data_IF_623339870260
#
_entry.id   IF_623339870260
#
_cell.length_a   1.000
_cell.length_b   1.000
_cell.length_c   1.000
_cell.angle_alpha   90.00
_cell.angle_beta   90.00
_cell.angle_gamma   90.00
#
_symmetry.space_group_name_H-M   'P 1'
#
loop_
_entity.id
_entity.type
_entity.pdbx_description
1 polymer ?
#
# COMPACT_ATOMS: atom_id res chain seq x y z
N UNK A 1 -5.47 44.33 15.72
CA UNK A 1 -5.69 42.93 15.55
C UNK A 1 -4.57 42.46 14.37
N UNK A 2 -3.53 41.70 14.99
CA UNK A 2 -2.22 41.19 14.62
C UNK A 2 -2.54 40.01 13.65
N UNK A 3 -1.87 39.49 12.60
CA UNK A 3 -1.83 38.61 11.85
C UNK A 3 -1.84 37.62 12.59
N UNK A 4 -1.27 36.92 13.88
CA UNK A 4 -0.99 36.18 14.72
C UNK A 4 -2.55 36.16 15.51
N UNK A 5 -3.24 37.35 15.68
CA UNK A 5 -4.52 36.61 16.51
C UNK A 5 -5.62 36.27 15.85
N UNK A 6 -5.60 36.54 14.70
CA UNK A 6 -6.54 36.41 13.84
C UNK A 6 -6.37 34.63 13.34
N UNK A 7 -5.23 34.36 13.41
CA UNK A 7 -5.01 32.92 13.11
C UNK A 7 -4.78 31.80 14.59
N UNK A 8 -5.08 32.66 15.43
CA UNK A 8 -5.52 31.95 16.66
C UNK A 8 -6.69 32.10 16.98
N UNK A 9 -7.95 32.58 16.56
CA UNK A 9 -8.91 32.76 16.56
C UNK A 9 -9.88 31.70 15.50
N UNK A 10 -9.62 31.61 13.99
CA UNK A 10 -9.55 30.68 13.61
C UNK A 10 -9.45 29.06 13.69
N UNK A 11 -8.17 28.96 14.58
CA UNK A 11 -8.27 27.28 14.88
C UNK A 11 -8.48 27.24 16.17
N UNK A 12 -10.18 28.03 16.69
CA UNK A 12 -10.62 27.63 18.23
C UNK A 12 -11.70 27.24 17.51
N UNK A 13 -12.38 27.50 16.20
CA UNK A 13 -13.72 26.94 15.47
C UNK A 13 -13.70 25.65 14.79
N UNK A 14 -12.36 24.90 14.72
CA UNK A 14 -12.33 23.31 14.39
C UNK A 14 -11.70 22.73 15.18
N UNK A 15 -12.23 22.87 16.29
CA UNK A 15 -12.11 22.03 17.74
C UNK A 15 -13.51 20.71 17.26
N UNK A 16 -12.64 20.03 16.33
CA UNK A 16 -12.79 18.15 16.42
C UNK A 16 -11.98 17.95 17.75
N UNK A 17 -12.62 17.31 18.78
CA UNK A 17 -11.93 16.44 19.33
C UNK A 17 -11.11 15.63 18.89
N UNK A 18 -10.19 15.48 18.35
CA UNK A 18 -9.04 14.79 17.98
C UNK A 18 -8.29 14.63 19.38
N UNK A 19 -7.76 13.53 19.46
CA UNK A 19 -6.83 13.14 20.72
C UNK A 19 -5.26 13.33 20.20
N UNK A 20 -4.62 14.14 20.00
CA UNK A 20 -3.45 14.38 19.81
C UNK A 20 -2.88 15.25 18.98
N UNK A 21 -4.35 16.23 18.16
CA UNK A 21 -3.55 17.02 17.13
C UNK A 21 -2.83 17.94 17.73
N UNK A 22 -1.73 18.03 17.08
CA UNK A 22 0.03 18.72 17.28
C UNK A 22 -0.08 19.96 16.57
N UNK A 23 -0.36 21.31 16.63
CA UNK A 23 -0.59 22.38 15.49
C UNK A 23 0.58 22.33 15.13
N UNK A 24 1.79 21.97 16.10
CA UNK A 24 3.64 22.71 15.67
C UNK A 24 4.08 21.80 14.54
N UNK A 25 3.50 20.23 14.70
CA UNK A 25 4.34 18.83 14.13
C UNK A 25 3.21 18.75 12.88
N UNK A 26 2.12 19.27 12.75
CA UNK A 26 1.48 19.68 11.27
C UNK A 26 1.78 20.42 10.46
N UNK A 27 2.10 21.31 11.04
CA UNK A 27 2.82 22.66 10.83
C UNK A 27 3.85 22.01 9.91
N UNK A 28 4.94 21.80 10.13
CA UNK A 28 5.78 21.16 10.06
C UNK A 28 5.80 19.78 8.68
N UNK A 29 4.29 19.01 8.81
CA UNK A 29 3.76 18.16 7.55
C UNK A 29 3.38 19.06 6.28
N UNK A 30 2.88 19.79 6.63
CA UNK A 30 2.37 20.82 6.02
C UNK A 30 3.15 21.15 5.14
N UNK A 31 4.64 21.88 5.78
CA UNK A 31 6.13 22.20 5.21
C UNK A 31 6.81 22.06 4.17
N UNK A 32 6.89 20.03 4.68
CA UNK A 32 7.46 19.69 4.31
C UNK A 32 7.00 19.35 2.61
N UNK A 33 5.47 19.52 2.57
CA UNK A 33 5.03 19.19 1.63
C UNK A 33 5.05 20.41 0.70
N UNK A 34 4.87 21.54 1.33
CA UNK A 34 5.51 22.84 0.13
C UNK A 34 7.04 22.80 -0.52
N UNK A 35 7.46 22.21 0.38
CA UNK A 35 9.22 22.42 -0.58
C UNK A 35 8.76 21.30 -1.20
N UNK A 36 7.84 20.28 -1.74
CA UNK A 36 8.45 19.32 -2.74
C UNK A 36 9.09 18.65 -2.46
N UNK A 37 9.14 17.26 -3.57
CA UNK A 37 10.17 16.16 -3.93
C UNK A 37 10.22 15.26 -2.57
N UNK A 38 8.98 14.82 -1.90
CA UNK A 38 8.98 13.96 -0.56
C UNK A 38 8.87 12.95 -1.16
N UNK A 39 9.82 11.80 -0.21
CA UNK A 39 9.61 10.53 -0.48
C UNK A 39 8.61 10.07 0.40
N UNK A 40 7.81 9.31 0.46
CA UNK A 40 6.80 8.44 1.28
C UNK A 40 7.15 7.36 1.62
N UNK A 41 7.04 7.08 2.95
CA UNK A 41 7.26 5.65 3.14
C UNK A 41 5.66 4.97 4.06
N UNK A 42 5.18 4.44 3.49
CA UNK A 42 3.98 3.85 3.90
C UNK A 42 3.84 2.34 4.69
N UNK A 43 2.78 2.28 5.34
CA UNK A 43 2.75 0.92 6.58
C UNK A 43 1.68 0.42 6.33
N UNK A 44 1.00 -0.41 7.05
CA UNK A 44 0.26 -1.42 7.18
C UNK A 44 -1.05 0.09 7.94
N UNK A 45 -0.55 0.59 8.90
CA UNK A 45 -1.31 1.63 9.32
C UNK A 45 -2.28 2.73 8.55
N UNK A 46 -1.58 2.50 7.39
CA UNK A 46 -2.78 3.44 6.18
C UNK A 46 -4.07 3.07 5.81
N UNK A 47 -3.77 0.92 5.73
CA UNK A 47 -4.75 0.40 5.37
C UNK A 47 -5.74 0.28 6.47
N UNK A 48 -5.43 0.75 7.42
CA UNK A 48 -6.64 0.21 8.69
C UNK A 48 -8.36 1.10 8.29
N UNK A 49 -7.83 1.53 7.92
CA UNK A 49 -9.19 2.85 7.59
C UNK A 49 -9.99 1.78 5.87
N UNK A 50 -9.07 1.25 5.35
CA UNK A 50 -9.55 0.16 3.87
C UNK A 50 -9.78 -0.82 4.79
N UNK A 51 -10.49 -1.39 5.80
CA UNK A 51 -10.90 -2.38 6.62
C UNK A 51 -9.58 -3.56 6.38
N UNK A 52 -8.43 -3.16 6.03
CA UNK A 52 -7.54 -4.40 6.41
C UNK A 52 -6.38 -3.76 7.79
N UNK A 53 -6.42 -4.82 8.49
CA UNK A 53 -5.74 -4.64 10.17
C UNK A 53 -4.14 -4.43 9.95
N UNK A 54 -3.84 -3.67 10.77
CA UNK A 54 -2.18 -3.87 10.84
C UNK A 54 -1.71 -5.02 11.89
N UNK A 55 -0.15 -4.86 11.68
CA UNK A 55 0.28 -6.18 12.09
C UNK A 55 0.76 -5.86 13.99
N UNK A 56 0.75 -4.67 14.37
CA UNK A 56 1.10 -4.23 15.63
C UNK A 56 0.36 -3.32 16.50
N UNK A 57 -0.62 -2.34 15.74
CA UNK A 57 -1.64 -1.74 16.08
C UNK A 57 -2.59 -2.00 17.20
N UNK A 58 -3.90 -1.57 17.20
CA UNK A 58 -4.97 -1.84 18.37
C UNK A 58 -5.52 -2.64 17.20
N UNK A 59 -5.87 -2.64 15.86
CA UNK A 59 -6.68 -3.11 14.82
C UNK A 59 -6.34 -4.81 14.68
N UNK A 60 -4.59 -5.21 14.61
CA UNK A 60 -3.75 -5.95 14.38
C UNK A 60 -3.75 -6.90 15.52
N UNK A 61 -3.32 -6.43 17.06
CA UNK A 61 -3.51 -7.31 18.39
C UNK A 61 -4.56 -7.17 18.77
N UNK A 62 -5.55 -7.39 18.43
CA UNK A 62 -7.00 -8.01 19.16
C UNK A 62 -7.50 -9.31 18.12
N UNK A 63 -6.79 -9.25 16.96
CA UNK A 63 -6.94 -10.25 15.26
C UNK A 63 -6.23 -11.44 15.05
N UNK A 64 -4.84 -11.23 16.07
CA UNK A 64 -3.21 -11.97 15.90
C UNK A 64 -3.99 -13.46 16.04
N UNK A 65 -4.41 -14.61 14.90
CA UNK A 65 -3.90 -15.63 14.89
C UNK A 65 -3.03 -16.42 14.80
N UNK A 66 -1.68 -16.42 15.59
CA UNK A 66 -0.46 -17.38 15.12
C UNK A 66 0.15 -16.68 14.49
N UNK A 67 1.75 -16.65 14.26
CA UNK A 67 2.63 -16.58 13.32
C UNK A 67 2.88 -16.47 11.91
N UNK A 68 2.84 -15.47 11.57
CA UNK A 68 3.24 -15.52 10.22
C UNK A 68 3.91 -16.60 9.73
N UNK A 69 3.50 -16.71 8.26
CA UNK A 69 4.26 -17.75 7.08
C UNK A 69 5.70 -17.29 7.79
N UNK A 70 7.07 -18.28 7.54
CA UNK A 70 8.33 -18.09 7.00
C UNK A 70 8.62 -18.44 5.89
N UNK A 71 9.52 -18.14 5.17
CA UNK A 71 10.20 -18.32 3.77
C UNK A 71 10.61 -19.43 4.00
N UNK A 72 11.25 -19.91 4.79
CA UNK A 72 11.52 -21.48 5.21
C UNK A 72 10.97 -22.30 5.47
N UNK A 73 10.08 -22.30 6.46
CA UNK A 73 8.60 -22.91 6.21
C UNK A 73 7.90 -23.58 4.67
N UNK A 74 7.57 -22.33 4.28
CA UNK A 74 7.11 -22.06 2.96
C UNK A 74 7.85 -23.11 2.03
N UNK A 75 8.87 -22.95 1.87
CA UNK A 75 9.66 -23.65 0.76
C UNK A 75 10.04 -25.18 1.08
N UNK A 76 10.51 -25.25 2.37
CA UNK A 76 11.20 -26.53 3.34
C UNK A 76 9.36 -27.92 3.45
N UNK A 77 8.28 -27.04 3.50
CA UNK A 77 7.41 -28.28 3.42
C UNK A 77 6.03 -27.94 3.21
N UNK A 78 5.51 -29.03 1.86
CA UNK A 78 4.54 -29.31 1.73
C UNK A 78 3.52 -28.69 2.38
N UNK A 79 3.65 -29.41 3.79
CA UNK A 79 1.89 -29.31 4.44
C UNK A 79 1.85 -27.61 4.80
N UNK A 80 2.94 -26.57 5.18
CA UNK A 80 3.10 -25.15 4.84
C UNK A 80 2.77 -24.90 3.92
N UNK A 81 2.92 -25.28 3.16
CA UNK A 81 2.48 -24.60 1.57
C UNK A 81 1.14 -24.75 1.12
N UNK A 82 0.97 -25.96 1.65
CA UNK A 82 -1.08 -26.36 1.35
C UNK A 82 -1.48 -25.25 2.76
N UNK A 83 -1.25 -25.54 3.63
CA UNK A 83 -1.64 -24.78 4.85
C UNK A 83 -1.59 -22.74 4.41
N UNK A 84 -0.91 -22.39 3.33
CA UNK A 84 -0.93 -20.92 3.12
C UNK A 84 -1.59 -21.00 2.17
N UNK A 85 -1.52 -22.01 0.84
CA UNK A 85 -2.92 -21.52 -0.13
C UNK A 85 -3.49 -21.56 0.22
N UNK A 86 -3.93 -23.18 1.51
CA UNK A 86 -5.47 -23.05 1.76
C UNK A 86 -6.32 -21.66 2.06
N UNK A 87 -5.33 -20.68 3.29
CA UNK A 87 -5.59 -20.00 3.45
C UNK A 87 -5.77 -18.33 2.90
N UNK A 88 -4.70 -18.28 2.09
CA UNK A 88 -4.53 -17.38 1.31
C UNK A 88 -5.72 -17.75 0.43
N UNK A 89 -6.18 -18.90 -0.11
CA UNK A 89 -7.64 -18.91 -1.07
C UNK A 89 -9.05 -18.45 -0.63
N UNK A 90 -9.18 -18.37 0.64
CA UNK A 90 -10.00 -17.64 1.13
C UNK A 90 -10.27 -15.73 2.03
N UNK A 91 -9.13 -15.67 2.09
CA UNK A 91 -8.49 -14.76 3.07
C UNK A 91 -8.25 -13.05 1.39
N UNK A 92 -7.21 -14.04 0.94
CA UNK A 92 -6.88 -13.06 -0.27
C UNK A 92 -7.68 -11.92 -0.91
N UNK A 93 -9.02 -12.41 -1.45
CA UNK A 93 -10.27 -11.77 -1.92
C UNK A 93 -10.81 -9.99 -0.78
N UNK A 94 -10.21 -10.66 0.35
CA UNK A 94 -10.94 -9.62 1.79
C UNK A 94 -9.77 -8.28 1.54
N UNK A 95 -8.74 -9.03 1.36
CA UNK A 95 -7.85 -7.72 0.93
C UNK A 95 -7.84 -6.80 -0.38
N UNK A 96 -8.04 -7.98 -1.53
CA UNK A 96 -8.08 -7.35 -2.98
C UNK A 96 -9.19 -6.58 -3.25
N UNK A 97 -10.14 -6.96 -2.80
CA UNK A 97 -11.67 -6.24 -2.43
C UNK A 97 -12.11 -4.90 -1.88
N UNK A 98 -10.51 -4.46 -1.04
CA UNK A 98 -10.60 -3.07 -0.21
C UNK A 98 -10.37 -2.20 -1.33
N UNK A 99 -11.13 -0.93 -0.96
CA UNK A 99 -11.44 0.32 -1.51
C UNK A 99 -10.29 1.16 -0.81
N UNK A 100 -9.67 2.03 -1.69
CA UNK A 100 -8.39 2.92 -1.09
C UNK A 100 -9.45 4.10 -0.19
N UNK A 101 -8.38 4.30 0.72
CA UNK A 101 -9.51 5.53 1.69
C UNK A 101 -8.82 6.62 1.72
N UNK A 102 -8.87 7.59 2.48
CA UNK A 102 -8.84 8.97 2.36
C UNK A 102 -7.55 9.43 2.39
N UNK A 103 -7.02 8.63 3.38
CA UNK A 103 -4.98 8.35 3.22
C UNK A 103 -4.63 8.61 1.72
N UNK A 104 -5.08 7.15 1.36
CA UNK A 104 -4.25 6.78 -0.07
C UNK A 104 -4.86 7.72 -1.37
N UNK A 105 -6.16 8.55 -0.99
CA UNK A 105 -6.52 9.01 -2.08
C UNK A 105 -5.51 10.63 -1.64
N UNK A 106 -5.01 10.79 -0.43
CA UNK A 106 -4.35 12.46 -0.10
C UNK A 106 -3.08 12.09 -0.97
N UNK A 107 -2.65 10.65 -0.01
CA UNK A 107 -0.93 10.81 -0.99
C UNK A 107 -1.17 10.99 -2.77
N UNK A 108 -1.94 10.08 -3.29
CA UNK A 108 -2.10 10.20 -4.82
C UNK A 108 -2.45 11.30 -5.27
N UNK A 109 -3.34 12.35 -4.41
CA UNK A 109 -3.40 14.09 -4.80
C UNK A 109 -2.40 14.75 -4.34
N UNK A 110 -1.09 14.63 -3.83
CA UNK A 110 -0.24 15.61 -3.20
C UNK A 110 0.83 14.56 -4.66
N UNK A 111 0.87 13.70 -5.03
CA UNK A 111 1.94 12.88 -5.86
C UNK A 111 1.70 13.92 -7.17
N UNK A 112 0.19 13.54 -7.73
CA UNK A 112 -0.40 14.27 -9.03
C UNK A 112 -0.36 15.96 -9.15
N UNK A 113 0.45 16.60 -8.15
CA UNK A 113 0.32 17.78 -7.53
C UNK A 113 2.09 18.13 -7.66
N UNK A 114 2.66 17.10 -7.61
CA UNK A 114 4.41 17.32 -8.29
C UNK A 114 5.09 16.90 -6.79
N UNK A 115 4.13 17.14 -5.96
CA UNK A 115 5.05 17.43 -3.99
C UNK A 115 5.69 16.44 -3.54
N UNK A 116 5.34 14.69 -4.36
CA UNK A 116 5.93 13.95 -3.90
C UNK A 116 6.78 12.99 -5.11
N UNK A 117 7.98 12.52 -4.79
CA UNK A 117 8.90 12.20 -5.85
C UNK A 117 8.68 10.91 -5.94
N UNK A 118 8.23 9.79 -4.70
CA UNK A 118 7.82 8.69 -5.32
C UNK A 118 7.58 7.79 -3.49
N UNK A 119 6.80 6.87 -3.70
CA UNK A 119 6.10 6.05 -2.64
C UNK A 119 6.74 4.87 -2.70
N UNK A 120 7.78 4.80 -1.27
CA UNK A 120 7.91 3.49 -0.93
C UNK A 120 6.82 2.70 0.04
N UNK A 121 6.27 1.55 -0.14
CA UNK A 121 4.88 0.95 0.46
C UNK A 121 5.54 -0.31 0.82
N UNK A 122 5.25 -0.49 2.29
CA UNK A 122 5.63 -1.74 2.71
C UNK A 122 4.48 -3.17 2.55
N UNK A 123 3.25 -1.97 2.65
CA UNK A 123 1.63 -2.92 2.05
C UNK A 123 2.17 -3.64 0.67
N UNK A 124 1.10 -4.81 0.74
CA UNK A 124 0.74 -5.51 -0.05
C UNK A 124 -0.40 -5.60 -1.12
N UNK A 125 -1.17 -5.00 -0.78
CA UNK A 125 -2.58 -4.69 -0.60
C UNK A 125 -2.88 -3.57 -2.76
N UNK A 126 -1.89 -3.05 -3.11
CA UNK A 126 -2.26 -2.43 -4.26
C UNK A 126 -3.42 -1.08 -3.84
N UNK A 127 -3.56 -0.49 -2.97
CA UNK A 127 -3.71 0.63 -2.38
C UNK A 127 -3.69 1.77 -2.74
N UNK A 128 -2.64 2.34 -2.72
CA UNK A 128 -1.91 3.27 -3.41
C UNK A 128 -2.10 3.42 -5.02
N UNK A 129 -1.99 1.99 -5.68
CA UNK A 129 -2.17 2.02 -7.12
C UNK A 129 -3.34 2.72 -7.32
N UNK A 130 -4.29 1.88 -6.66
CA UNK A 130 -5.83 1.85 -6.60
C UNK A 130 -6.31 3.33 -6.89
N UNK A 131 -5.99 3.94 -5.44
CA UNK A 131 -5.93 5.27 -5.44
C UNK A 131 -5.54 6.07 -6.45
N UNK A 132 -4.64 6.07 -7.71
CA UNK A 132 -4.13 6.68 -8.46
C UNK A 132 -3.16 7.08 -8.56
N UNK A 133 -2.07 6.76 -7.46
CA UNK A 133 -0.76 7.11 -7.26
C UNK A 133 0.28 5.97 -8.36
N UNK A 134 1.06 6.85 -8.94
CA UNK A 134 1.87 6.29 -10.33
C UNK A 134 2.91 6.04 -9.54
N UNK A 135 4.11 6.62 -8.62
CA UNK A 135 5.71 6.26 -8.18
C UNK A 135 5.36 5.27 -7.11
N UNK A 136 4.80 4.20 -7.14
CA UNK A 136 4.60 3.07 -6.42
C UNK A 136 5.83 2.55 -6.15
N UNK A 137 6.82 1.85 -5.23
CA UNK A 137 7.28 0.78 -5.21
C UNK A 137 7.20 0.06 -3.84
N UNK A 138 6.52 -1.21 -4.46
CA UNK A 138 6.09 -2.19 -3.40
C UNK A 138 7.36 -2.63 -2.74
N UNK A 139 7.61 -2.06 -1.15
CA UNK A 139 8.98 -2.70 -0.93
C UNK A 139 8.68 -4.09 -0.87
N UNK A 140 7.50 -4.90 -0.33
CA UNK A 140 7.38 -6.41 0.00
C UNK A 140 7.05 -7.11 -1.37
N UNK A 141 6.79 -6.59 -2.03
CA UNK A 141 5.77 -7.09 -3.25
C UNK A 141 4.32 -6.89 -2.93
N UNK A 142 3.26 -7.90 -4.44
CA UNK A 142 2.25 -7.47 -3.80
C UNK A 142 1.24 -8.41 -3.65
N UNK A 143 0.41 -8.85 -3.56
CA UNK A 143 -0.66 -10.25 -3.32
C UNK A 143 -1.92 -10.33 -4.29
N UNK A 144 -1.50 -9.14 -5.26
CA UNK A 144 -1.93 -9.28 -6.74
C UNK A 144 -1.00 -10.34 -7.86
N UNK A 145 0.23 -10.81 -7.41
CA UNK A 145 0.93 -11.61 -8.55
C UNK A 145 1.55 -12.48 -7.36
N UNK A 146 1.65 -13.89 -8.28
CA UNK A 146 2.61 -14.86 -7.84
C UNK A 146 3.85 -15.00 -9.02
N UNK A 147 4.87 -15.69 -8.02
CA UNK A 147 5.81 -15.90 -8.60
C UNK A 147 6.51 -17.75 -8.66
N UNK A 148 6.95 -17.67 -9.65
CA UNK A 148 7.45 -19.55 -9.72
C UNK A 148 8.54 -18.94 -9.23
N UNK A 149 9.40 -20.27 -7.91
CA UNK A 149 10.43 -20.07 -7.40
C UNK A 149 11.38 -20.83 -8.49
N UNK A 150 10.88 -21.56 -9.27
CA UNK A 150 12.37 -22.41 -10.23
C UNK A 150 12.55 -21.61 -11.50
N UNK A 151 11.34 -21.27 -12.20
CA UNK A 151 11.70 -20.60 -13.84
C UNK A 151 11.62 -18.80 -13.46
N UNK A 152 10.67 -18.37 -12.77
CA UNK A 152 10.47 -16.98 -12.19
C UNK A 152 9.92 -16.14 -12.85
N UNK A 153 8.71 -17.03 -13.66
CA UNK A 153 7.89 -16.43 -14.59
C UNK A 153 6.59 -16.21 -13.42
N UNK A 154 5.85 -15.10 -13.56
CA UNK A 154 5.07 -14.83 -12.90
C UNK A 154 3.36 -14.01 -14.07
N UNK A 155 2.60 -14.62 -12.74
CA UNK A 155 1.23 -14.64 -13.05
C UNK A 155 -0.07 -13.73 -12.21
N UNK A 156 -1.03 -13.70 -12.57
CA UNK A 156 -1.94 -13.00 -11.71
C UNK A 156 -2.03 -13.36 -10.54
N UNK A 157 -2.75 -13.23 -9.42
CA UNK A 157 -3.34 -13.92 -8.71
C UNK A 157 -4.94 -14.72 -8.71
N UNK A 158 -5.56 -13.69 -9.55
CA UNK A 158 -6.59 -14.25 -10.34
C UNK A 158 -7.09 -15.61 -11.16
N UNK A 159 -5.27 -15.41 -11.80
CA UNK A 159 -5.18 -16.92 -12.92
C UNK A 159 -5.07 -17.99 -11.93
N UNK A 160 -3.90 -18.08 -10.96
CA UNK A 160 -3.95 -18.82 -10.12
C UNK A 160 -4.81 -18.96 -9.09
N UNK A 161 -6.34 -18.20 -8.69
CA UNK A 161 -7.48 -18.35 -8.01
C UNK A 161 -8.08 -19.08 -9.07
N UNK A 162 -8.29 -18.94 -9.82
CA UNK A 162 -9.07 -19.68 -10.49
C UNK A 162 -8.89 -21.42 -10.74
N UNK A 163 -7.44 -21.35 -10.79
CA UNK A 163 -7.06 -22.90 -10.83
C UNK A 163 -7.09 -23.45 -9.87
N UNK A 164 -6.61 -23.04 -8.27
CA UNK A 164 -6.97 -23.34 -7.23
C UNK A 164 -8.40 -23.79 -7.24
N UNK A 165 -9.49 -23.24 -7.48
CA UNK A 165 -10.95 -23.56 -7.48
C UNK A 165 -11.47 -24.89 -8.16
N UNK A 166 -10.76 -24.41 -9.52
CA UNK A 166 -10.96 -25.73 -10.25
C UNK A 166 -10.33 -27.08 -9.77
N UNK A 167 -9.00 -27.10 -8.97
CA UNK A 167 -8.20 -28.42 -8.05
C UNK A 167 -8.75 -28.63 -7.55
N UNK A 168 -9.81 -27.65 -6.61
CA UNK A 168 -10.77 -27.80 -5.54
C UNK A 168 -11.83 -27.56 -5.15
N UNK A 169 -12.77 -28.58 -6.44
CA UNK A 169 -14.51 -27.89 -6.62
C UNK A 169 -15.48 -28.09 -4.91
N UNK A 170 -15.16 -29.47 -4.24
CA UNK A 170 -15.76 -30.06 -2.64
C UNK A 170 -14.97 -28.90 -1.79
N UNK A 171 -13.66 -28.70 -1.72
CA UNK A 171 -13.04 -28.15 -0.79
C UNK A 171 -13.71 -26.63 -0.29
N UNK A 172 -14.29 -26.81 0.95
CA UNK A 172 -15.21 -26.03 1.20
C UNK A 172 -14.39 -25.13 3.06
N UNK A 173 -14.00 -24.15 3.41
CA UNK A 173 -13.53 -24.47 4.98
C UNK A 173 -14.87 -24.08 5.52
N UNK A 174 -14.85 -25.37 6.59
CA UNK A 174 -15.71 -25.74 7.69
C UNK A 174 -15.74 -24.01 8.96
N UNK A 175 -16.86 -23.41 8.90
CA UNK A 175 -16.57 -22.48 9.93
C UNK A 175 -16.86 -20.96 9.95
N UNK A 176 -17.08 -20.14 10.60
CA UNK A 176 -17.32 -19.03 10.40
C UNK A 176 -16.23 -18.05 9.80
N UNK A 177 -16.75 -16.89 9.23
CA UNK A 177 -15.67 -16.21 8.75
C UNK A 177 -14.44 -15.53 9.19
N UNK A 178 -13.69 -16.61 8.65
CA UNK A 178 -12.34 -16.89 9.43
C UNK A 178 -11.55 -14.62 9.25
N UNK A 179 -11.36 -14.49 10.77
CA UNK A 179 -10.25 -12.75 10.49
C UNK A 179 -9.49 -13.19 9.73
N UNK A 180 -9.11 -11.81 8.92
CA UNK A 180 -8.17 -12.02 7.90
C UNK A 180 -6.93 -11.06 8.35
N UNK A 181 -5.84 -11.26 8.32
CA UNK A 181 -4.25 -10.98 8.47
C UNK A 181 -4.09 -9.58 7.55
N UNK A 182 -3.39 -9.19 7.90
CA UNK A 182 -2.90 -7.91 6.74
C UNK A 182 -2.38 -8.37 4.85
N UNK A 183 -1.60 -9.34 4.81
CA UNK A 183 -1.19 -10.50 4.24
C UNK A 183 -1.98 -11.16 3.52
N UNK A 184 -3.44 -11.28 4.12
CA UNK A 184 -4.01 -11.94 3.23
C UNK A 184 -4.51 -13.31 4.09
N UNK A 185 -3.59 -14.03 4.90
CA UNK A 185 -4.14 -15.13 5.44
C UNK A 185 -5.10 -14.85 6.80
N UNK A 186 -5.29 -16.36 6.49
CA UNK A 186 -6.90 -16.50 7.56
C UNK A 186 -6.59 -17.41 8.37
N UNK A 187 -7.35 -17.39 9.86
CA UNK A 187 -7.15 -18.43 10.91
C UNK A 187 -8.13 -19.47 10.54
N UNK A 188 -7.30 -20.37 9.91
CA UNK A 188 -8.28 -21.87 9.48
C UNK A 188 -6.79 -22.60 10.07
N UNK A 189 -7.54 -23.71 11.16
CA UNK A 189 -7.09 -24.84 11.43
C UNK A 189 -6.93 -26.53 10.79
N UNK A 190 -8.00 -26.31 9.50
CA UNK A 190 -8.52 -27.61 9.14
C UNK A 190 -7.89 -26.96 7.38
N UNK A 191 -6.85 -27.54 7.04
CA UNK A 191 -6.88 -27.34 5.90
C UNK A 191 -6.58 -28.44 4.76
N UNK A 192 -7.01 -30.22 5.54
CA UNK A 192 -6.16 -31.31 4.89
C UNK A 192 -7.09 -31.17 3.43
N UNK A 193 -6.91 -32.06 2.64
CA UNK A 193 -7.33 -32.18 1.12
C UNK A 193 -7.43 -31.08 0.19
N UNK A 194 -6.83 -29.99 1.05
CA UNK A 194 -6.43 -29.17 -0.10
C UNK A 194 -5.70 -29.62 -1.07
N UNK A 195 -5.50 -29.22 -2.37
CA UNK A 195 -5.10 -29.50 -3.52
C UNK A 195 -4.00 -27.98 -3.81
N UNK A 196 -2.47 -28.06 -3.69
CA UNK A 196 -2.03 -27.29 -4.15
C UNK A 196 -1.58 -27.30 -5.82
N UNK A 197 -1.79 -26.38 -6.38
CA UNK A 197 -1.18 -26.04 -8.13
C UNK A 197 -0.04 -25.74 -7.84
N UNK A 198 0.77 -26.29 -8.77
CA UNK A 198 2.14 -25.83 -9.61
C UNK A 198 2.61 -24.79 -10.34
N UNK A 199 3.25 -24.06 -11.05
CA UNK A 199 3.48 -23.63 -12.36
C UNK A 199 3.29 -24.05 -13.62
N UNK A 200 2.50 -23.69 -14.51
CA UNK A 200 2.33 -24.33 -15.63
C UNK A 200 3.02 -24.51 -16.77
N UNK A 201 4.00 -23.30 -16.52
CA UNK A 201 5.69 -23.24 -17.77
C UNK A 201 6.33 -24.74 -17.38
N UNK A 202 6.77 -24.94 -15.62
CA UNK A 202 7.69 -26.03 -15.48
C UNK A 202 7.43 -26.79 -14.29
N UNK A 203 6.23 -26.27 -13.74
CA UNK A 203 5.69 -27.48 -12.67
C UNK A 203 6.43 -27.33 -11.34
N UNK A 204 7.54 -25.81 -11.11
CA UNK A 204 7.41 -25.23 -9.99
C UNK A 204 6.74 -24.68 -9.29
N UNK A 205 7.34 -24.66 -7.91
CA UNK A 205 6.36 -23.93 -7.14
C UNK A 205 6.51 -22.76 -7.19
N UNK A 206 4.92 -22.38 -6.61
CA UNK A 206 4.30 -20.94 -6.75
C UNK A 206 3.92 -20.28 -5.32
N UNK A 207 4.92 -18.91 -5.34
CA UNK A 207 4.95 -18.20 -4.32
C UNK A 207 3.90 -17.17 -4.37
N UNK A 208 3.17 -16.41 -3.49
CA UNK A 208 2.69 -14.95 -3.71
C UNK A 208 3.97 -14.19 -3.91
N UNK A 209 4.10 -13.22 -4.89
CA UNK A 209 5.37 -12.75 -5.16
C UNK A 209 5.40 -11.14 -3.64
N UNK A 210 5.44 -11.85 -2.96
CA UNK A 210 5.49 -11.01 -1.39
C UNK A 210 6.91 -11.71 -0.78
N UNK A 211 7.64 -10.47 -0.36
CA UNK A 211 8.73 -11.22 0.91
C UNK A 211 8.06 -11.58 1.78
N UNK A 212 8.27 -12.48 2.51
CA UNK A 212 7.89 -13.14 3.41
C UNK A 212 8.83 -13.45 4.98
N UNK A 213 8.14 -13.33 5.92
CA UNK A 213 9.39 -13.12 7.03
C UNK A 213 10.40 -14.12 6.71
N UNK A 214 12.04 -13.91 7.31
CA UNK A 214 13.02 -14.18 6.64
C UNK A 214 13.38 -14.76 5.26
N UNK A 215 12.72 -13.76 4.57
CA UNK A 215 13.06 -13.19 3.20
C UNK A 215 13.98 -12.06 2.84
N UNK A 216 14.74 -12.06 2.02
CA UNK A 216 15.23 -10.50 1.74
C UNK A 216 14.49 -10.30 0.88
N UNK A 217 14.43 -9.15 1.14
CA UNK A 217 13.95 -7.82 -0.29
C UNK A 217 14.96 -7.65 -1.60
N UNK A 218 14.29 -8.08 -2.61
CA UNK A 218 15.44 -7.35 -3.84
C UNK A 218 16.42 -6.96 -3.59
N UNK A 219 17.62 -7.24 -3.73
CA UNK A 219 18.79 -5.46 -3.76
C UNK A 219 18.64 -4.68 -4.38
N UNK A 220 18.28 -4.79 -5.85
CA UNK A 220 18.09 -3.56 -6.70
C UNK A 220 16.66 -3.37 -6.37
N UNK A 221 15.44 -3.59 -5.68
CA UNK A 221 14.28 -2.63 -5.05
C UNK A 221 14.93 -1.97 -4.21
N UNK A 222 16.13 -2.78 -3.38
CA UNK A 222 16.96 -1.88 -1.81
C UNK A 222 17.32 -0.24 -2.29
N UNK A 223 18.13 -0.76 -3.26
CA UNK A 223 18.60 0.41 -3.78
C UNK A 223 18.34 1.31 -4.14
N UNK A 224 17.42 1.40 -5.13
CA UNK A 224 16.11 2.54 -5.87
C UNK A 224 15.41 2.88 -4.80
N UNK A 225 15.18 2.25 -3.61
CA UNK A 225 14.59 2.65 -2.51
C UNK A 225 15.58 3.94 -1.81
N UNK A 226 16.71 3.38 -1.56
CA UNK A 226 17.93 4.19 -1.09
C UNK A 226 18.11 5.54 -1.97
N UNK A 227 18.21 5.50 -3.38
CA UNK A 227 18.11 6.59 -4.09
C UNK A 227 17.22 7.68 -4.36
N UNK A 228 15.76 6.93 -3.79
CA UNK A 228 14.48 7.85 -3.62
C UNK A 228 15.00 8.79 -2.56
N UNK A 229 15.07 7.73 -1.38
CA UNK A 229 15.26 9.05 -0.38
C UNK A 229 16.29 9.52 -0.42
N UNK A 230 17.44 9.43 -0.80
CA UNK A 230 19.11 10.28 -1.25
C UNK A 230 18.69 11.22 -1.96
N UNK A 231 17.50 11.40 -2.70
CA UNK A 231 17.39 12.11 -3.73
C UNK A 231 15.83 13.15 -3.56
N UNK A 232 16.12 12.93 -2.17
CA UNK A 232 14.19 13.79 -1.85
C UNK A 232 14.63 15.07 -0.29
N UNK A 233 13.63 15.91 -1.05
CA UNK A 233 13.84 16.88 0.18
C UNK A 233 13.49 16.31 1.63
N UNK A 234 12.43 15.59 1.72
CA UNK A 234 12.14 15.13 3.38
C UNK A 234 11.91 13.30 2.68
N UNK A 235 11.47 12.99 4.15
CA UNK A 235 10.91 11.85 4.19
C UNK A 235 9.97 11.65 5.45
N UNK A 236 8.54 11.16 4.95
CA UNK A 236 7.53 11.26 5.47
C UNK A 236 6.73 9.52 5.44
N UNK A 237 6.67 9.53 6.93
CA UNK A 237 6.47 7.75 6.88
C UNK A 237 5.20 8.07 7.70
N UNK A 238 4.26 6.81 7.20
CA UNK A 238 2.64 7.07 7.08
C UNK A 238 2.27 5.83 7.27
N UNK A 239 1.76 5.61 8.57
CA UNK A 239 1.08 4.47 9.65
C UNK A 239 2.31 3.02 9.42
N UNK A 240 3.56 3.04 10.18
CA UNK A 240 4.75 2.46 10.12
C UNK A 240 5.19 2.41 11.68
N UNK A 241 4.81 1.29 12.50
CA UNK A 241 5.36 1.43 13.48
C UNK A 241 6.87 1.06 13.95
N UNK A 242 7.75 0.71 12.22
CA UNK A 242 8.74 1.02 12.04
C UNK A 242 9.47 0.07 12.71
N UNK A 243 9.19 -1.23 13.07
CA UNK A 243 9.54 -2.67 13.97
C UNK A 243 10.70 -3.33 13.34
N UNK A 244 10.12 -3.20 11.62
CA UNK A 244 10.89 -4.33 10.55
C UNK A 244 11.86 -3.40 10.33
N UNK A 245 13.40 -4.07 10.16
CA UNK A 245 14.15 -3.48 9.78
C UNK A 245 14.00 -3.08 8.04
N UNK A 246 13.56 -3.54 7.07
CA UNK A 246 13.19 -3.54 5.60
C UNK A 246 12.39 -1.88 5.79
N UNK A 247 11.90 -1.35 6.67
CA UNK A 247 11.75 0.23 6.50
C UNK A 247 12.80 1.06 7.33
N UNK A 248 12.87 0.59 8.80
CA UNK A 248 13.48 1.65 9.30
C UNK A 248 15.19 1.56 8.96
N UNK A 249 15.47 0.89 7.85
CA UNK A 249 16.50 1.21 6.98
C UNK A 249 16.64 2.27 6.44
N UNK A 250 15.32 3.44 5.68
CA UNK A 250 15.27 3.81 4.78
C UNK A 250 14.93 5.77 5.91
N UNK A 251 14.34 5.57 7.33
CA UNK A 251 14.19 6.58 7.97
C UNK A 251 15.88 6.58 8.46
N UNK A 252 16.54 5.78 9.12
CA UNK A 252 18.10 6.01 9.09
C UNK A 252 19.02 6.45 8.20
N UNK A 253 18.70 5.93 6.94
CA UNK A 253 19.46 6.86 6.12
C UNK A 253 18.86 8.44 5.48
N UNK A 254 18.06 8.38 5.58
CA UNK A 254 17.45 10.35 5.96
C UNK A 254 17.92 11.05 6.87
N UNK A 255 17.58 10.37 7.93
CA UNK A 255 18.50 10.85 9.10
C UNK A 255 20.05 11.05 9.10
N UNK A 256 20.78 10.13 8.57
CA UNK A 256 22.30 10.30 8.69
C UNK A 256 22.73 11.36 7.07
N UNK A 257 22.04 11.44 5.98
CA UNK A 257 21.46 12.52 5.59
C UNK A 257 21.36 13.68 5.39
N UNK A 258 20.67 13.57 6.56
CA UNK A 258 20.26 15.26 7.32
C UNK A 258 19.08 15.72 6.87
N UNK A 259 18.10 14.66 6.09
CA UNK A 259 16.93 14.91 5.36
C UNK A 259 16.14 14.57 6.48
N UNK A 260 15.01 15.80 6.82
CA UNK A 260 14.40 15.83 8.07
C UNK A 260 13.31 14.45 7.39
N UNK A 261 12.85 13.80 8.64
CA UNK A 261 11.77 12.64 8.74
C UNK A 261 10.53 13.66 9.58
N UNK A 262 9.29 12.65 8.91
CA UNK A 262 7.97 13.57 9.85
C UNK A 262 7.41 12.01 9.70
N UNK A 263 6.98 11.65 11.43
CA UNK A 263 5.98 10.64 11.16
C UNK A 263 5.23 10.45 11.64
N UNK A 264 3.92 10.26 10.64
CA UNK A 264 2.08 10.20 11.09
C UNK A 264 2.09 8.52 11.17
N UNK A 265 1.76 8.13 12.55
CA UNK A 265 1.53 6.60 12.82
C UNK A 265 0.72 6.90 14.48
N UNK A 266 -0.37 6.54 14.60
CA UNK A 266 -1.16 6.29 16.02
C UNK A 266 -0.06 5.27 16.54
N UNK A 267 0.32 6.09 17.96
CA UNK A 267 0.98 5.31 18.75
C UNK A 267 2.78 5.56 18.37
N UNK A 268 3.50 4.74 19.25
CA UNK A 268 5.05 5.27 19.39
C UNK A 268 5.44 3.90 18.30
N UNK A 269 6.86 4.77 17.31
CA UNK A 269 7.43 4.08 16.48
C UNK A 269 9.00 3.80 16.67
N UNK A 270 9.83 2.88 16.12
CA UNK A 270 11.14 2.77 16.93
C UNK A 270 11.92 3.57 15.86
N UNK A 271 11.34 4.39 15.04
CA UNK A 271 11.97 5.76 14.38
C UNK A 271 12.12 7.18 14.97
N UNK A 272 11.16 7.26 15.76
CA UNK A 272 11.02 8.53 16.62
C UNK A 272 11.71 9.39 17.19
N UNK A 273 13.01 8.80 17.55
CA UNK A 273 13.73 9.26 18.03
C UNK A 273 15.12 9.77 16.81
N UNK A 274 14.75 9.62 15.61
CA UNK A 274 15.15 10.08 14.21
C UNK A 274 14.56 10.90 13.88
N UNK A 275 12.80 10.94 14.10
CA UNK A 275 12.22 12.47 13.06
C UNK A 275 12.62 13.65 13.80
N UNK A 276 12.64 14.37 12.90
CA UNK A 276 12.26 15.98 13.18
C UNK A 276 10.86 15.87 14.05
N UNK A 277 10.09 16.09 13.48
CA UNK A 277 8.56 16.03 13.79
C UNK A 277 7.73 14.60 13.91
N UNK A 278 6.95 14.08 15.20
CA UNK A 278 6.21 13.16 15.03
C UNK A 278 4.37 13.79 15.51
N UNK A 279 3.47 12.97 14.67
CA UNK A 279 2.01 13.19 14.86
C UNK A 279 1.26 11.46 15.23
N UNK A 280 1.02 11.49 16.68
CA UNK A 280 0.20 10.72 16.95
C UNK A 280 -1.36 11.08 16.55
N UNK A 281 -1.60 10.88 15.05
CA UNK A 281 -2.92 11.06 14.34
C UNK A 281 -3.49 10.13 13.47
N UNK A 282 -5.02 9.77 13.05
CA UNK A 282 -5.50 9.06 12.14
C UNK A 282 -4.58 9.67 10.72
N UNK A 283 -4.70 8.80 9.89
CA UNK A 283 -3.82 9.42 8.57
C UNK A 283 -4.78 9.97 7.60
N UNK A 284 -6.42 9.20 7.61
CA UNK A 284 -7.24 10.05 6.75
C UNK A 284 -7.40 10.79 7.01
N UNK A 285 -7.33 11.61 8.02
CA UNK A 285 -8.35 12.77 8.04
C UNK A 285 -6.73 14.06 8.19
N UNK A 286 -5.87 13.42 8.91
CA UNK A 286 -4.24 13.94 8.50
C UNK A 286 -4.21 14.79 7.43
N UNK A 287 -4.05 13.68 6.45
CA UNK A 287 -3.99 13.82 5.07
C UNK A 287 -4.82 14.73 4.06
N UNK A 288 -6.15 14.53 4.60
CA UNK A 288 -6.65 15.44 3.87
C UNK A 288 -6.80 16.65 4.61
N UNK A 289 -6.69 16.91 5.38
CA UNK A 289 -6.56 18.05 6.18
C UNK A 289 -4.78 18.91 5.56
N UNK A 290 -3.88 18.21 5.02
CA UNK A 290 -2.93 18.61 4.41
C UNK A 290 -3.37 18.83 2.77
N UNK A 291 -4.05 18.09 2.13
CA UNK A 291 -4.49 18.42 0.76
C UNK A 291 -4.94 19.61 1.21
N UNK A 292 -5.91 19.81 1.69
CA UNK A 292 -6.79 21.48 1.88
C UNK A 292 -5.93 22.65 2.14
N UNK A 293 -5.08 22.15 3.28
CA UNK A 293 -4.13 23.31 3.85
C UNK A 293 -3.31 23.53 2.31
N UNK A 294 -2.88 22.98 1.65
CA UNK A 294 -2.21 23.02 0.39
C UNK A 294 -2.92 23.91 -0.71
N UNK A 295 -4.30 23.86 -0.51
CA UNK A 295 -5.20 24.15 -1.75
C UNK A 295 -5.32 23.09 -2.53
N UNK A 296 -5.40 21.80 -2.53
CA UNK A 296 -5.24 20.65 -3.41
C UNK A 296 -6.35 20.03 -3.76
N UNK A 297 -7.54 20.21 -2.84
CA UNK A 297 -8.64 19.54 -2.55
C UNK A 297 -9.48 19.86 -4.40
N UNK A 298 -9.99 18.83 -4.58
CA UNK A 298 -10.96 18.90 -6.00
C UNK A 298 -12.45 19.91 -5.80
N UNK A 299 -12.18 20.95 -6.14
CA UNK A 299 -13.52 21.99 -5.77
C UNK A 299 -14.95 20.88 -7.02
N UNK A 300 -14.49 19.75 -7.26
CA UNK A 300 -15.80 19.44 -7.92
C UNK A 300 -16.33 18.02 -6.94
N UNK A 301 -16.14 17.90 -5.79
CA UNK A 301 -16.74 17.20 -5.02
C UNK A 301 -18.27 17.78 -4.01
N UNK A 302 -18.23 18.98 -4.48
CA UNK A 302 -19.32 19.83 -3.74
C UNK A 302 -20.65 20.19 -4.53
N UNK A 303 -20.54 19.46 -5.51
CA UNK A 303 -21.86 19.60 -6.67
C UNK A 303 -22.90 18.73 -6.44
N UNK A 304 -23.63 19.01 -5.42
CA UNK A 304 -25.13 17.89 -5.02
C UNK A 304 -25.45 18.51 -6.59
N UNK A 305 -25.71 17.71 -7.67
CA UNK A 305 -26.26 17.70 -9.17
C UNK A 305 -28.09 17.48 -8.74
N UNK A 306 -28.39 18.59 -8.60
CA UNK A 306 -30.03 19.06 -8.80
C UNK A 306 -30.02 18.59 -10.79
N UNK A 307 -30.50 17.65 -10.63
CA UNK A 307 -30.93 16.93 -11.99
C UNK A 307 -32.53 17.80 -12.16
N UNK A 308 -32.28 18.75 -12.48
CA UNK A 308 -33.34 20.17 -13.89
C UNK A 308 -33.42 17.92 -14.70
N UNK A 309 -34.54 18.17 -15.12
CA UNK A 309 -35.11 17.81 -16.24
C UNK A 309 -35.42 18.37 -17.48
N UNK A 310 -34.54 18.52 -18.22
CA UNK A 310 -35.32 18.96 -19.62
C UNK A 310 -35.12 18.21 -20.56
N UNK A 311 -35.99 17.86 -21.25
CA UNK A 311 -35.95 17.31 -22.31
C UNK A 311 -35.41 17.19 -23.65
N UNK A 312 -35.78 16.16 -24.88
CA UNK A 312 -35.46 16.40 -26.49
C UNK A 312 -33.86 16.32 -27.14
N UNK A 313 -33.58 15.18 -28.03
CA UNK A 313 -33.39 15.95 -29.16
C UNK A 313 -32.40 14.23 -29.44
N UNK A 314 -32.76 13.11 -30.26
CA UNK A 314 -32.06 12.07 -30.71
C UNK A 314 -30.74 13.20 -32.49
N UNK A 315 -29.56 12.16 -31.69
CA UNK A 315 -28.66 12.90 -32.89
C UNK A 315 -28.09 11.61 -32.87
N UNK A 316 -28.28 11.33 -34.11
CA UNK A 316 -26.93 10.06 -34.36
C UNK A 316 -25.28 10.53 -34.57
N UNK A 317 -24.49 10.63 -34.22
CA UNK A 317 -23.42 10.62 -34.74
C UNK A 317 -21.96 9.61 -34.35
N UNK A 318 -21.70 8.97 -35.30
CA UNK A 318 -20.83 7.87 -35.51
C UNK A 318 -19.13 8.69 -35.28
N UNK A 319 -18.65 8.12 -34.15
CA UNK A 319 -17.38 8.60 -34.15
C UNK A 319 -16.56 7.41 -34.79
N UNK A 320 -15.51 7.78 -35.73
CA UNK A 320 -14.53 6.94 -36.14
C UNK A 320 -13.57 6.72 -35.11
N UNK A 321 -12.83 5.44 -34.70
CA UNK A 321 -11.74 5.02 -34.10
C UNK A 321 -10.25 4.77 -34.94
N UNK A 322 -9.32 5.33 -34.49
CA UNK A 322 -8.34 5.67 -35.36
C UNK A 322 -7.58 4.18 -34.80
N UNK A 323 -7.14 3.58 -36.17
CA UNK A 323 -6.62 2.83 -36.30
C UNK A 323 -4.92 2.54 -34.94
N UNK A 324 -4.59 1.46 -34.53
CA UNK A 324 -3.01 0.77 -34.67
C UNK A 324 -1.81 1.32 -35.37
N UNK A 325 -0.87 1.29 -34.92
CA UNK A 325 0.24 1.69 -35.44
C UNK A 325 0.97 0.21 -35.06
N UNK A 326 1.42 -1.08 -35.73
CA UNK A 326 2.30 -1.99 -35.28
C UNK A 326 4.00 -1.32 -35.64
N UNK A 327 5.07 -1.05 -34.94
CA UNK A 327 6.12 -1.77 -35.41
C UNK A 327 6.78 -2.40 -34.85
N UNK A 328 7.07 -3.45 -35.56
CA UNK A 328 7.84 -4.05 -34.91
C UNK A 328 9.58 -3.83 -34.77
N UNK A 329 10.17 -3.91 -33.65
CA UNK A 329 11.77 -4.34 -33.01
C UNK A 329 12.14 -5.21 -33.68
N UNK A 330 12.97 -5.28 -34.74
CA UNK A 330 13.92 -6.21 -35.46
C UNK A 330 15.47 -6.77 -34.08
N UNK A 331 14.84 -7.54 -33.36
CA UNK A 331 16.67 -8.08 -32.48
C UNK A 331 17.44 -8.69 -33.42
N UNK A 332 18.91 -7.48 -33.35
CA UNK A 332 19.76 -8.40 -34.23
C UNK A 332 20.41 -9.24 -33.28
N UNK A 333 21.17 -10.37 -33.80
CA UNK A 333 22.05 -11.50 -32.97
C UNK A 333 23.48 -10.39 -33.19
N UNK A 334 24.60 -11.37 -32.41
CA UNK A 334 25.72 -10.43 -32.28
C UNK A 334 26.37 -10.53 -31.08
N UNK A 335 27.36 -11.85 -30.46
CA UNK A 335 28.61 -11.46 -29.88
C UNK A 335 28.63 -12.25 -28.89
N UNK A 336 29.18 -13.35 -28.77
CA UNK A 336 30.11 -13.94 -27.71
C UNK A 336 31.12 -13.26 -27.57
N UNK A 337 31.97 -13.38 -26.29
CA UNK A 337 33.29 -13.63 -25.58
C UNK A 337 32.64 -13.56 -23.73
#
# INVERSE_FOLDING_TARGET
>A
MSLVEAVAMESKQLSVQTRGFQPRAFGVLAEAFRHGDVAILSGAGLSTESGIPDYRGPSGQARRTGQPMTYQEFTGSTGARQRYWARSHLGWRHVTGAAPNAGHRGVAALERAGLVSGIITQNVDGLHQAAGAASVTELHGSLHRVVCLSCWSRSSREELDARLRAANPAWTAAGAEPAVNPDGDVALEETSGFTVVNCVSCGGLLKPDVVFFGENVPKPRVEACFSLVASSSGLVVLGSSLTVMSGLRYVRRASSLGIPVVIVNQGTTRGDALATATLDAPLGETLTAVVRELGLADSRQDGSLSLERDGFGAGTHRVALPRRLDEAVVVGDGDRV
#
